data_IF_914699296306
#
_entry.id   IF_914699296306
#
_cell.length_a   1.000
_cell.length_b   1.000
_cell.length_c   1.000
_cell.angle_alpha   90.00
_cell.angle_beta   90.00
_cell.angle_gamma   90.00
#
_symmetry.space_group_name_H-M   'P 1'
#
loop_
_entity.id
_entity.type
_entity.pdbx_description
1 polymer ?
#
# COMPACT_ATOMS: atom_id res chain seq x y z
N UNK A 1 -2.93 -0.45 -14.00
CA UNK A 1 -1.54 1.13 -13.52
C UNK A 1 -0.48 0.20 -13.83
N UNK A 2 0.48 0.75 -14.53
CA UNK A 2 2.13 0.09 -14.40
C UNK A 2 3.30 1.13 -13.65
N UNK A 3 3.60 0.64 -12.80
CA UNK A 3 4.82 1.16 -11.99
C UNK A 3 5.93 1.70 -12.71
N UNK A 4 6.44 2.85 -13.00
CA UNK A 4 6.77 3.90 -13.77
C UNK A 4 9.05 3.11 -13.38
N UNK A 5 8.48 2.97 -12.20
CA UNK A 5 10.07 2.44 -11.28
C UNK A 5 10.79 0.89 -12.22
N UNK A 6 10.20 0.36 -12.87
CA UNK A 6 10.63 -0.69 -13.09
C UNK A 6 11.91 -0.36 -14.34
N UNK A 7 12.51 -1.38 -13.86
CA UNK A 7 13.55 -1.62 -14.82
C UNK A 7 14.97 -0.75 -14.01
N UNK A 8 14.29 0.01 -13.04
CA UNK A 8 15.70 1.33 -12.44
C UNK A 8 16.31 0.12 -11.32
N UNK A 9 17.23 0.68 -11.01
CA UNK A 9 18.76 -0.40 -10.57
C UNK A 9 18.69 0.41 -9.18
N UNK A 10 18.28 1.87 -9.15
CA UNK A 10 18.16 2.59 -7.62
C UNK A 10 16.72 2.68 -7.30
N UNK A 11 16.90 2.70 -5.74
CA UNK A 11 15.57 3.13 -5.12
C UNK A 11 15.16 4.71 -5.89
N UNK A 12 13.96 5.40 -6.49
CA UNK A 12 13.59 6.52 -6.60
C UNK A 12 13.84 7.57 -5.81
N UNK A 13 13.85 8.65 -6.53
CA UNK A 13 14.28 9.92 -5.16
C UNK A 13 12.68 10.79 -5.07
N UNK A 14 13.16 11.30 -4.08
CA UNK A 14 11.52 11.67 -3.81
C UNK A 14 11.03 13.19 -5.20
N UNK A 15 12.22 13.60 -5.79
CA UNK A 15 12.10 14.48 -7.02
C UNK A 15 11.35 13.39 -8.03
N UNK A 16 12.01 12.29 -8.54
CA UNK A 16 11.31 11.43 -9.44
C UNK A 16 10.06 10.60 -8.86
N UNK A 17 10.14 10.23 -7.90
CA UNK A 17 8.24 10.27 -7.04
C UNK A 17 7.38 10.85 -7.29
N UNK A 18 7.59 12.64 -6.69
CA UNK A 18 6.85 13.59 -7.35
C UNK A 18 6.69 13.73 -8.83
N UNK A 19 7.49 13.49 -9.49
CA UNK A 19 7.25 13.83 -11.11
C UNK A 19 6.45 13.06 -11.96
N UNK A 20 6.46 11.58 -11.51
CA UNK A 20 6.00 10.37 -12.19
C UNK A 20 4.46 10.70 -11.06
N UNK A 21 4.23 10.81 -9.98
CA UNK A 21 2.92 11.34 -9.57
C UNK A 21 2.29 12.44 -9.51
N UNK A 22 2.57 13.53 -10.10
CA UNK A 22 2.25 14.63 -10.23
C UNK A 22 0.96 14.77 -8.81
N UNK A 23 -0.17 15.46 -9.45
CA UNK A 23 -0.75 16.17 -7.71
C UNK A 23 -1.10 14.70 -7.14
N UNK A 24 -1.05 13.39 -7.38
CA UNK A 24 -1.00 12.70 -6.40
C UNK A 24 0.02 12.53 -5.24
N UNK A 25 1.33 13.27 -5.79
CA UNK A 25 2.40 13.11 -4.58
C UNK A 25 1.82 13.87 -2.99
N UNK A 26 0.76 14.66 -2.97
CA UNK A 26 0.52 15.83 -1.75
C UNK A 26 -0.08 14.00 -0.89
N UNK A 27 -1.33 13.29 -1.57
CA UNK A 27 -2.05 12.59 -0.82
C UNK A 27 -1.03 11.43 -0.69
N UNK A 28 0.15 11.49 -1.40
CA UNK A 28 1.03 10.09 -1.08
C UNK A 28 1.82 10.24 0.26
N UNK A 29 2.03 11.64 0.61
CA UNK A 29 2.94 12.44 1.49
C UNK A 29 1.78 12.46 2.88
N UNK A 30 1.04 12.67 2.77
CA UNK A 30 -0.17 12.70 3.48
C UNK A 30 -0.30 11.38 4.33
N UNK A 31 -0.38 10.06 3.23
CA UNK A 31 -0.55 8.87 3.97
C UNK A 31 0.54 8.37 4.26
N UNK A 32 1.90 8.66 3.92
CA UNK A 32 2.66 8.30 4.90
C UNK A 32 3.00 8.92 6.25
N UNK A 33 2.84 10.10 6.00
CA UNK A 33 2.81 10.88 7.42
C UNK A 33 1.78 10.35 8.74
N UNK A 34 0.48 10.31 7.89
CA UNK A 34 -0.55 9.51 8.88
C UNK A 34 -0.74 8.42 9.20
N UNK A 35 0.18 7.12 8.64
CA UNK A 35 0.37 5.95 9.10
C UNK A 35 1.07 5.88 10.01
N UNK A 36 2.45 6.81 10.17
CA UNK A 36 3.57 7.24 11.08
C UNK A 36 4.30 5.29 11.04
N UNK A 37 4.29 4.86 9.87
CA UNK A 37 4.69 3.54 9.83
C UNK A 37 6.26 3.85 9.23
N UNK A 38 7.62 3.65 9.86
CA UNK A 38 8.79 3.29 8.73
C UNK A 38 8.48 2.71 7.38
N UNK A 39 9.18 3.42 6.17
CA UNK A 39 9.33 3.20 4.97
C UNK A 39 10.26 3.03 4.29
N UNK A 40 10.50 2.05 3.36
CA UNK A 40 12.03 1.82 3.09
C UNK A 40 11.40 1.39 1.30
N UNK A 41 12.12 1.94 0.58
CA UNK A 41 12.28 1.37 -0.64
C UNK A 41 12.54 -0.23 -0.83
N UNK A 42 11.52 -1.31 -1.42
CA UNK A 42 11.94 -2.38 -1.55
C UNK A 42 11.40 -2.63 -3.56
N UNK A 43 12.42 -3.53 -3.40
CA UNK A 43 12.21 -4.34 -5.13
C UNK A 43 12.20 -5.41 -5.51
N UNK A 44 11.11 -6.72 -5.65
CA UNK A 44 11.44 -7.84 -5.93
C UNK A 44 12.30 -8.30 -6.77
N UNK A 45 12.25 -7.59 -8.02
CA UNK A 45 13.18 -7.43 -9.38
C UNK A 45 12.84 -6.60 -10.47
N UNK A 46 13.48 -6.26 -10.73
CA UNK A 46 13.94 -4.91 -12.16
C UNK A 46 11.91 -5.11 -12.94
N UNK A 47 11.23 -6.14 -13.01
CA UNK A 47 9.93 -6.30 -13.45
C UNK A 47 9.32 -5.99 -12.84
N UNK A 48 9.05 -5.92 -11.08
CA UNK A 48 8.37 -5.70 -10.37
C UNK A 48 8.02 -4.18 -10.29
N UNK A 49 9.36 -3.39 -10.52
CA UNK A 49 9.39 -2.19 -10.20
C UNK A 49 9.84 -2.00 -8.74
N UNK A 50 9.49 -0.53 -8.28
CA UNK A 50 10.36 -0.34 -6.58
C UNK A 50 8.64 0.53 -5.93
N UNK A 51 8.60 -0.50 -4.87
CA UNK A 51 7.38 0.14 -4.09
C UNK A 51 7.93 0.68 -2.30
N UNK A 52 6.98 1.43 -2.11
CA UNK A 52 7.43 2.09 -0.79
C UNK A 52 7.02 0.48 0.53
N UNK A 53 7.68 -0.04 1.04
CA UNK A 53 7.41 -0.95 2.09
C UNK A 53 7.04 -0.32 3.53
N UNK A 54 5.96 -0.84 3.70
CA UNK A 54 5.61 0.40 5.39
C UNK A 54 6.07 -1.01 5.90
N UNK A 55 6.54 -0.66 7.43
CA UNK A 55 6.98 -1.74 8.26
C UNK A 55 6.73 -1.34 9.86
N UNK A 56 6.29 -2.50 10.71
CA UNK A 56 6.58 -2.21 11.89
C UNK A 56 7.48 -3.10 12.46
N UNK A 57 8.44 -2.84 12.88
CA UNK A 57 9.77 -3.66 13.09
C UNK A 57 9.99 -4.22 12.01
N UNK A 58 9.94 -5.96 11.76
CA UNK A 58 10.07 -6.77 10.93
C UNK A 58 9.01 -7.22 10.05
N UNK A 59 7.57 -6.89 10.34
CA UNK A 59 6.40 -7.15 9.97
C UNK A 59 6.37 -5.88 9.11
N UNK A 60 6.24 -6.07 7.94
CA UNK A 60 4.99 -5.57 6.61
C UNK A 60 4.16 -5.45 7.09
N UNK A 61 3.86 -4.05 6.67
CA UNK A 61 2.27 -3.66 7.45
C UNK A 61 1.43 -3.69 5.63
N UNK A 62 2.07 -2.53 4.81
CA UNK A 62 1.33 -2.33 3.60
C UNK A 62 2.39 -1.89 2.88
N UNK A 63 2.49 -2.41 1.49
CA UNK A 63 3.17 -1.54 0.21
C UNK A 63 2.27 -0.20 -0.46
N UNK A 64 2.91 0.94 -0.69
CA UNK A 64 2.86 1.79 -1.71
C UNK A 64 3.39 1.70 -3.04
N UNK A 65 1.98 1.50 -3.98
CA UNK A 65 3.00 0.95 -5.46
C UNK A 65 2.74 2.27 -6.44
N UNK A 66 3.82 3.28 -6.71
CA UNK A 66 3.40 4.08 -7.16
C UNK A 66 3.10 3.88 -8.90
N UNK A 67 2.17 4.89 -9.67
CA UNK A 67 1.94 4.61 -10.55
C UNK A 67 2.45 6.09 -11.45
N UNK A 68 1.90 6.13 -12.67
CA UNK A 68 2.05 7.34 -12.95
C UNK A 68 0.52 8.36 -12.80
N UNK A 69 0.60 9.21 -12.22
CA UNK A 69 -0.66 10.10 -11.78
C UNK A 69 -1.05 9.64 -10.31
N UNK A 70 -0.75 8.79 -9.98
CA UNK A 70 -2.24 7.56 -9.11
C UNK A 70 -0.55 7.04 -8.60
N UNK A 71 -1.36 6.27 -7.43
CA UNK A 71 -1.10 4.79 -6.66
C UNK A 71 -1.90 4.27 -6.20
N UNK A 72 -1.75 2.53 -5.77
CA UNK A 72 -2.25 1.64 -5.24
C UNK A 72 -1.49 1.11 -3.85
N UNK A 73 -2.40 0.59 -2.86
CA UNK A 73 -1.89 0.08 -2.21
C UNK A 73 -2.16 -1.60 -1.79
N UNK A 74 -0.92 -2.45 -1.39
CA UNK A 74 -1.25 -3.41 -1.23
C UNK A 74 -1.13 -4.02 -0.12
N UNK A 75 -1.91 -4.98 0.40
CA UNK A 75 -1.65 -5.34 1.59
C UNK A 75 -2.42 -7.47 1.74
N UNK A 76 -1.82 -7.73 2.59
CA UNK A 76 -2.34 -9.27 2.92
C UNK A 76 -2.63 -9.30 4.47
N UNK A 77 -3.54 -10.26 4.56
CA UNK A 77 -4.40 -10.66 5.96
C UNK A 77 -4.80 -11.79 6.58
N UNK A 78 -4.55 -12.18 7.30
CA UNK A 78 -4.49 -13.66 7.67
C UNK A 78 -5.91 -13.26 8.04
N UNK A 79 -6.54 -15.02 8.27
CA UNK A 79 -8.02 -15.23 8.39
C UNK A 79 -8.83 -14.28 9.51
N UNK A 80 -8.22 -14.35 10.52
CA UNK A 80 -8.95 -12.99 11.93
C UNK A 80 -8.49 -12.28 11.40
N UNK A 81 -7.75 -11.29 11.08
CA UNK A 81 -7.45 -9.54 10.57
C UNK A 81 -8.82 -10.12 9.16
N UNK A 82 -9.01 -10.61 8.46
CA UNK A 82 -10.04 -10.89 7.41
C UNK A 82 -11.62 -10.59 8.27
N UNK A 83 -11.77 -11.26 9.57
CA UNK A 83 -12.99 -11.80 9.88
C UNK A 83 -13.43 -10.00 10.74
N UNK A 84 -12.22 -9.84 11.59
CA UNK A 84 -12.32 -8.36 12.02
C UNK A 84 -12.71 -7.38 11.27
N UNK A 85 -11.55 -6.85 10.25
CA UNK A 85 -11.91 -5.79 9.08
C UNK A 85 -13.79 -6.17 8.59
N UNK A 86 -13.80 -7.27 8.59
CA UNK A 86 -15.55 -7.36 8.17
C UNK A 86 -16.25 -7.47 8.94
N UNK A 87 -16.25 -7.53 10.22
CA UNK A 87 -17.07 -6.99 11.73
C UNK A 87 -17.20 -5.36 11.37
N UNK A 88 -15.76 -4.35 11.16
CA UNK A 88 -15.42 -3.38 11.38
C UNK A 88 -16.24 -2.43 10.34
N UNK A 89 -17.04 -3.46 9.24
CA UNK A 89 -18.02 -2.45 8.52
C UNK A 89 -16.92 -2.24 6.94
N UNK A 90 -15.47 -3.05 6.86
CA UNK A 90 -14.65 -3.52 6.03
C UNK A 90 -14.62 -4.47 4.72
N UNK A 91 -15.80 -5.22 4.73
CA UNK A 91 -16.25 -6.01 3.91
C UNK A 91 -15.84 -5.68 2.56
N UNK A 92 -16.48 -4.64 2.33
CA UNK A 92 -16.36 -4.21 0.53
C UNK A 92 -15.01 -4.16 0.35
N UNK A 93 -13.91 -3.71 0.87
CA UNK A 93 -12.06 -4.06 0.78
C UNK A 93 -12.16 -5.23 0.01
N UNK A 94 -12.57 -6.55 0.46
CA UNK A 94 -12.09 -8.18 0.18
C UNK A 94 -12.79 -8.47 -0.90
N UNK A 95 -13.51 -7.96 -1.88
CA UNK A 95 -14.59 -7.67 -2.66
C UNK A 95 -13.43 -8.38 -3.93
N UNK A 96 -13.97 -9.57 -4.46
CA UNK A 96 -12.86 -9.45 -5.15
C UNK A 96 -11.28 -9.99 -5.35
N UNK A 97 -11.03 -10.20 -4.22
CA UNK A 97 -9.77 -10.11 -3.21
C UNK A 97 -9.45 -12.25 -3.31
N UNK A 98 -8.23 -12.54 -3.60
CA UNK A 98 -7.38 -13.54 -3.61
C UNK A 98 -6.84 -14.38 -2.02
N UNK A 99 -6.96 -15.77 -1.54
CA UNK A 99 -6.70 -15.93 -0.80
C UNK A 99 -5.66 -16.79 -0.99
N UNK A 100 -4.45 -16.85 -0.52
CA UNK A 100 -3.27 -17.42 -0.65
C UNK A 100 -2.60 -18.30 0.58
N UNK A 101 -1.41 -18.94 0.77
CA UNK A 101 -1.04 -19.68 1.51
C UNK A 101 -0.85 -18.54 3.01
N UNK A 102 -0.30 -17.46 2.58
CA UNK A 102 -0.05 -16.65 3.57
C UNK A 102 -0.98 -15.42 4.22
N UNK A 103 -2.02 -15.76 3.18
CA UNK A 103 -3.35 -14.80 3.49
C UNK A 103 -4.11 -14.01 2.13
N UNK A 104 -5.03 -13.60 3.08
CA UNK A 104 -5.75 -12.97 2.12
C UNK A 104 -5.18 -11.23 1.32
N UNK A 105 -4.96 -11.42 -0.03
CA UNK A 105 -4.03 -10.39 -0.14
C UNK A 105 -5.27 -9.18 -1.11
N UNK A 106 -5.22 -8.00 -0.90
CA UNK A 106 -5.91 -7.24 -1.14
C UNK A 106 -5.59 -5.86 -2.11
N UNK A 107 -6.02 -5.38 -2.67
CA UNK A 107 -5.30 -3.93 -3.69
C UNK A 107 -5.86 -3.42 -4.09
N UNK A 108 -5.55 -1.88 -4.07
CA UNK A 108 -6.65 -0.66 -4.46
C UNK A 108 -6.08 0.30 -4.07
N UNK A 109 -6.95 0.93 -5.55
CA UNK A 109 -5.99 3.09 -5.31
C UNK A 109 -6.28 3.39 -4.27
N UNK A 110 -5.48 4.72 -4.27
CA UNK A 110 -6.23 5.95 -3.11
C UNK A 110 -5.82 7.08 -4.02
N UNK A 111 -6.93 7.66 -4.25
CA UNK A 111 -7.44 8.81 -4.75
C UNK A 111 -7.74 10.12 -4.09
N UNK A 112 -7.98 9.54 -2.41
CA UNK A 112 -8.53 11.07 -2.28
C UNK A 112 -8.99 10.67 -0.62
N UNK A 113 -9.32 11.25 0.28
CA UNK A 113 -9.37 11.40 1.49
C UNK A 113 -10.20 9.94 1.91
N UNK A 114 -11.48 9.58 1.28
CA UNK A 114 -12.42 8.59 1.72
C UNK A 114 -11.42 7.09 1.57
N UNK A 115 -10.86 6.87 0.62
CA UNK A 115 -9.66 5.83 0.62
C UNK A 115 -8.57 5.96 1.40
N UNK A 116 -8.19 7.24 2.00
CA UNK A 116 -7.28 7.12 2.92
C UNK A 116 -8.15 6.44 4.12
N UNK A 117 -8.92 7.03 4.23
CA UNK A 117 -9.77 6.73 5.90
C UNK A 117 -9.87 5.36 5.71
N UNK A 118 -10.36 4.33 5.01
CA UNK A 118 -10.37 2.94 4.99
C UNK A 118 -8.77 2.37 4.58
N UNK A 119 -7.92 3.03 4.14
CA UNK A 119 -6.83 2.37 4.27
C UNK A 119 -6.22 2.36 5.85
N UNK A 120 -6.45 3.68 6.43
CA UNK A 120 -6.55 3.19 8.21
C UNK A 120 -7.10 2.87 8.99
N UNK A 121 -7.81 2.53 8.76
CA UNK A 121 -9.32 1.44 9.43
C UNK A 121 -8.32 0.12 9.02
N UNK A 122 -7.72 -0.25 7.49
CA UNK A 122 -7.64 -1.22 7.48
C UNK A 122 -6.14 -1.66 8.07
N UNK A 123 -5.14 -0.61 8.51
CA UNK A 123 -3.90 -0.70 8.67
C UNK A 123 -3.99 -0.98 10.75
N UNK A 124 -5.13 -0.41 11.02
CA UNK A 124 -5.36 -0.59 12.66
C UNK A 124 -5.30 -2.38 12.76
N UNK A 125 -6.49 -2.79 11.58
CA UNK A 125 -6.64 -3.85 11.61
C UNK A 125 -5.14 -4.70 11.70
N UNK A 126 -4.77 -4.64 10.61
CA UNK A 126 -3.66 -5.40 10.42
C UNK A 126 -2.10 -5.02 11.47
N UNK A 127 -2.57 -4.15 12.35
CA UNK A 127 -1.73 -4.04 13.41
C UNK A 127 -2.10 -4.95 14.73
N UNK A 128 -3.18 -4.59 14.73
CA UNK A 128 -3.75 -5.61 16.30
C UNK A 128 -3.89 -7.04 15.93
N UNK A 129 -3.50 -7.44 14.36
CA UNK A 129 -3.57 -8.81 14.45
C UNK A 129 -3.05 -9.32 13.23
#
# INVERSE_FOLDING_TARGET
MSNPFIGKAEAPSDAELAAELGTAKALWDRVCAGLRLPGEWHSYSKKAGWSMRLKRGERNIAYLIPGSGQFEVSMVFGDRAVAAARERGLAAMFDGAKRYAEGTAVRFPVKGPRDFTNLKKLVDVKLEF
#
